data_IF_615785648375
#
_entry.id   IF_615785648375
#
_cell.length_a   1.000
_cell.length_b   1.000
_cell.length_c   1.000
_cell.angle_alpha   90.00
_cell.angle_beta   90.00
_cell.angle_gamma   90.00
#
_symmetry.space_group_name_H-M   'P 1'
#
loop_
_entity.id
_entity.type
_entity.pdbx_description
1 polymer ?
#
# COMPACT_ATOMS: atom_id res chain seq x y z
N UNK A 1 -6.64 -11.26 -0.64
CA UNK A 1 -7.12 -9.77 -0.83
C UNK A 1 -6.61 -9.51 -1.69
N UNK A 2 -6.95 -9.04 -3.29
CA UNK A 2 -5.41 -8.56 -4.24
C UNK A 2 -5.73 -6.84 -3.90
N UNK A 3 -4.43 -6.46 -4.10
CA UNK A 3 -3.97 -5.07 -3.58
C UNK A 3 -4.11 -3.99 -4.94
N UNK A 4 -4.67 -4.54 -5.88
CA UNK A 4 -5.19 -4.27 -7.16
C UNK A 4 -6.61 -3.86 -7.02
N UNK A 5 -7.23 -5.12 -6.76
CA UNK A 5 -9.03 -4.69 -6.67
C UNK A 5 -9.03 -3.77 -5.49
N UNK A 6 -8.36 -3.37 -4.11
CA UNK A 6 -8.64 -2.61 -3.45
C UNK A 6 -8.45 -1.58 -3.99
N UNK A 7 -7.13 -0.77 -4.66
CA UNK A 7 -7.02 0.22 -5.42
C UNK A 7 -7.80 0.71 -6.46
N UNK A 8 -8.38 -0.23 -7.18
CA UNK A 8 -9.61 0.55 -8.25
C UNK A 8 -10.66 0.07 -7.22
N UNK A 9 -11.23 -0.41 -6.30
CA UNK A 9 -12.31 0.02 -5.99
C UNK A 9 -12.53 1.47 -5.61
N UNK A 10 -11.30 1.66 -4.51
CA UNK A 10 -11.09 2.99 -3.89
C UNK A 10 -11.07 4.25 -4.76
N UNK A 11 -10.41 3.72 -5.88
CA UNK A 11 -10.33 4.85 -6.63
C UNK A 11 -11.65 5.16 -7.44
N UNK A 12 -12.28 4.15 -7.44
CA UNK A 12 -14.33 4.39 -8.45
C UNK A 12 -14.56 5.14 -7.38
N UNK A 13 -14.49 4.64 -6.10
CA UNK A 13 -15.69 5.31 -4.89
C UNK A 13 -15.31 6.48 -4.78
N UNK A 14 -13.89 6.97 -4.88
CA UNK A 14 -13.73 8.39 -4.66
C UNK A 14 -13.54 9.31 -6.17
N UNK A 15 -13.71 8.56 -6.96
CA UNK A 15 -14.35 9.49 -8.20
C UNK A 15 -15.97 10.10 -8.52
N UNK A 16 -16.59 8.95 -7.83
CA UNK A 16 -18.13 8.98 -7.03
C UNK A 16 -18.34 9.81 -6.37
N UNK A 17 -17.52 10.27 -4.91
CA UNK A 17 -17.60 11.01 -4.05
C UNK A 17 -17.59 12.18 -4.18
N UNK A 18 -16.21 12.17 -4.81
CA UNK A 18 -15.82 13.68 -5.43
C UNK A 18 -16.18 14.64 -7.16
N UNK A 19 -17.44 13.63 -7.45
CA UNK A 19 -18.03 13.78 -8.58
C UNK A 19 -18.28 15.38 -8.70
N UNK A 20 -18.72 16.56 -7.81
CA UNK A 20 -19.36 17.57 -7.82
C UNK A 20 -17.96 18.67 -8.04
N UNK A 21 -16.94 18.21 -7.08
CA UNK A 21 -16.03 19.56 -7.14
C UNK A 21 -14.60 19.39 -8.02
N UNK A 22 -14.10 20.84 -8.62
CA UNK A 22 -13.10 20.58 -9.90
C UNK A 22 -12.19 19.69 -9.65
N UNK A 23 -11.52 19.38 -10.81
CA UNK A 23 -10.81 18.37 -11.16
C UNK A 23 -9.13 18.56 -10.55
N UNK A 24 -8.91 19.94 -10.29
CA UNK A 24 -7.60 20.19 -9.68
C UNK A 24 -7.98 20.00 -8.07
N UNK A 25 -8.96 20.15 -7.41
CA UNK A 25 -9.18 20.20 -6.05
C UNK A 25 -9.45 18.65 -5.50
N UNK A 26 -9.78 17.65 -6.59
CA UNK A 26 -10.07 16.49 -7.16
C UNK A 26 -8.86 15.85 -7.09
N UNK A 27 -7.72 15.90 -7.96
CA UNK A 27 -6.76 15.71 -8.10
C UNK A 27 -6.09 15.84 -6.75
N UNK A 28 -6.08 16.82 -6.25
CA UNK A 28 -4.91 17.26 -5.13
C UNK A 28 -5.75 16.14 -3.87
N UNK A 29 -6.53 16.12 -3.48
CA UNK A 29 -7.25 15.21 -2.35
C UNK A 29 -6.91 13.38 -2.96
N UNK A 30 -7.26 13.20 -4.23
CA UNK A 30 -6.21 12.20 -4.53
C UNK A 30 -4.67 12.01 -4.23
N UNK A 31 -4.31 12.92 -4.60
CA UNK A 31 -2.78 12.63 -3.86
C UNK A 31 -2.25 12.77 -3.02
N UNK A 32 -3.45 13.11 -1.73
CA UNK A 32 -3.00 12.72 -0.68
C UNK A 32 -3.70 11.33 0.14
N UNK A 33 -5.00 11.14 -0.39
CA UNK A 33 -4.82 9.74 -0.59
C UNK A 33 -3.83 8.81 -0.33
N UNK A 34 -3.36 8.91 -1.95
CA UNK A 34 -2.43 8.17 -2.28
C UNK A 34 -1.11 8.26 -1.06
N UNK A 35 -0.86 9.33 -1.01
CA UNK A 35 0.14 9.43 0.16
C UNK A 35 0.26 8.65 1.40
N UNK A 36 -0.84 8.80 2.19
CA UNK A 36 -1.61 8.45 3.27
C UNK A 36 -1.51 6.67 2.93
N UNK A 37 -2.36 6.64 1.92
CA UNK A 37 -1.95 5.02 1.48
C UNK A 37 -0.53 4.35 2.04
N UNK A 38 0.28 5.25 0.82
CA UNK A 38 2.08 4.59 0.64
C UNK A 38 2.36 4.35 2.05
N UNK A 39 1.77 5.72 3.27
CA UNK A 39 2.77 5.79 4.20
C UNK A 39 2.24 4.96 5.47
N UNK A 40 1.11 4.42 5.33
CA UNK A 40 0.19 2.94 5.80
C UNK A 40 1.05 2.07 5.54
N UNK A 41 0.96 1.61 4.39
CA UNK A 41 0.96 0.47 3.67
C UNK A 41 2.63 0.44 4.16
N UNK A 42 3.69 1.28 3.74
CA UNK A 42 5.09 1.40 4.49
C UNK A 42 5.15 1.10 5.98
N UNK A 43 4.80 1.32 7.25
CA UNK A 43 4.45 1.26 8.12
C UNK A 43 3.33 -0.53 8.87
N UNK A 44 2.60 -0.63 8.06
CA UNK A 44 1.95 -1.70 8.28
C UNK A 44 3.55 -2.78 7.99
N UNK A 45 3.93 -2.60 6.67
CA UNK A 45 5.27 -3.47 6.14
C UNK A 45 6.25 -3.72 7.40
N UNK A 46 6.60 -2.63 7.67
CA UNK A 46 7.96 -2.28 9.28
C UNK A 46 7.46 -3.16 10.07
N UNK A 47 5.93 -3.13 10.92
CA UNK A 47 5.62 -3.39 11.85
C UNK A 47 5.72 -5.08 11.83
N UNK A 48 5.04 -5.52 10.99
CA UNK A 48 4.99 -7.11 10.21
C UNK A 48 6.15 -7.42 10.33
N UNK A 49 7.52 -6.90 9.65
CA UNK A 49 8.75 -7.14 9.81
C UNK A 49 9.40 -7.53 11.07
N UNK A 50 9.49 -6.28 11.69
CA UNK A 50 9.53 -6.39 13.05
C UNK A 50 9.05 -7.50 13.93
N UNK A 51 7.39 -7.70 14.17
CA UNK A 51 6.96 -8.82 14.13
C UNK A 51 7.32 -9.95 13.92
N UNK A 52 7.46 -10.66 12.52
CA UNK A 52 8.42 -11.52 11.93
C UNK A 52 9.67 -12.02 12.91
N UNK A 53 10.31 -10.75 13.31
CA UNK A 53 11.34 -10.96 13.80
C UNK A 53 11.60 -11.73 15.27
N UNK A 54 10.33 -10.89 15.67
CA UNK A 54 10.56 -11.00 17.47
C UNK A 54 9.31 -12.86 17.38
N UNK A 55 8.10 -13.16 16.72
CA UNK A 55 7.95 -14.46 16.20
C UNK A 55 8.79 -15.14 16.18
N UNK A 56 9.63 -14.84 15.28
CA UNK A 56 9.95 -16.55 14.96
C UNK A 56 11.53 -16.72 15.45
N UNK A 57 12.09 -15.74 16.50
CA UNK A 57 12.90 -16.51 17.45
C UNK A 57 14.31 -17.06 16.78
N UNK A 58 15.04 -17.38 17.11
CA UNK A 58 16.55 -17.77 16.47
C UNK A 58 16.71 -18.02 14.94
N UNK A 59 15.55 -18.37 14.61
CA UNK A 59 15.41 -19.28 12.81
C UNK A 59 15.19 -17.70 11.91
N UNK A 60 16.51 -17.18 11.79
CA UNK A 60 16.83 -16.24 10.63
C UNK A 60 16.50 -16.59 9.13
N UNK A 61 16.73 -17.47 8.60
CA UNK A 61 16.15 -18.49 7.98
C UNK A 61 14.59 -18.31 7.35
N UNK A 62 13.73 -18.29 8.41
CA UNK A 62 12.01 -17.80 8.24
C UNK A 62 11.97 -16.65 8.18
N UNK A 63 12.93 -15.81 9.49
CA UNK A 63 12.81 -14.25 9.13
C UNK A 63 13.29 -13.72 8.05
N UNK A 64 14.01 -14.01 7.11
CA UNK A 64 14.47 -13.55 6.05
C UNK A 64 13.60 -13.73 4.54
N UNK A 65 13.39 -15.18 5.18
CA UNK A 65 12.14 -15.60 3.81
C UNK A 65 10.73 -14.86 4.07
N UNK A 66 10.35 -14.52 5.16
CA UNK A 66 9.35 -13.55 5.55
C UNK A 66 9.36 -12.20 4.88
N UNK A 67 10.47 -11.56 5.13
CA UNK A 67 11.59 -10.65 4.80
C UNK A 67 11.16 -10.13 3.41
N UNK A 68 12.24 -11.16 2.51
CA UNK A 68 12.00 -10.92 1.03
C UNK A 68 10.67 -11.09 0.47
N UNK A 69 9.45 -11.73 1.03
CA UNK A 69 8.35 -11.81 0.40
C UNK A 69 7.51 -9.94 0.99
N UNK A 70 7.54 -9.90 1.74
CA UNK A 70 7.05 -8.79 2.01
C UNK A 70 7.51 -7.40 1.06
N UNK A 71 9.04 -7.56 1.08
CA UNK A 71 9.56 -6.59 -0.09
C UNK A 71 9.24 -7.03 -1.46
N UNK A 72 8.95 -7.90 -2.07
CA UNK A 72 8.44 -8.51 -3.11
C UNK A 72 7.02 -7.67 -3.25
N UNK A 73 6.02 -8.07 -2.22
CA UNK A 73 4.73 -6.89 -2.02
C UNK A 73 4.56 -5.71 -2.19
N UNK A 74 5.58 -5.23 -1.25
CA UNK A 74 5.62 -3.06 -1.48
C UNK A 74 5.94 -3.50 -2.64
N UNK A 75 7.27 -3.78 -3.42
CA UNK A 75 7.29 -3.24 -4.91
C UNK A 75 6.54 -3.28 -6.07
N UNK A 76 5.62 -4.35 -5.42
CA UNK A 76 4.45 -4.50 -6.86
C UNK A 76 3.17 -3.54 -6.00
N UNK A 77 3.14 -2.92 -4.82
CA UNK A 77 2.23 -2.10 -4.67
C UNK A 77 3.13 -0.52 -5.36
N UNK A 78 3.89 -0.25 -4.60
CA UNK A 78 4.68 1.26 -5.58
C UNK A 78 4.36 0.70 -6.87
N UNK A 79 4.83 0.09 -7.90
CA UNK A 79 4.84 -0.16 -9.44
C UNK A 79 3.57 -0.12 -9.18
N UNK A 80 2.24 -0.53 -8.84
CA UNK A 80 0.90 -0.27 -9.29
C UNK A 80 0.08 0.92 -8.91
N UNK A 81 0.55 1.52 -7.84
CA UNK A 81 0.13 2.92 -7.95
C UNK A 81 0.99 3.50 -8.60
N UNK A 82 1.71 3.86 -9.26
CA UNK A 82 2.31 4.89 -10.01
C UNK A 82 1.56 3.93 -11.56
N UNK A 83 1.18 2.85 -11.91
CA UNK A 83 0.39 2.68 -13.35
C UNK A 83 -0.79 3.51 -13.42
N UNK A 84 -1.47 4.10 -12.00
CA UNK A 84 -2.19 4.56 -11.79
C UNK A 84 -2.43 5.64 -12.47
N UNK A 85 -1.64 6.05 -13.60
CA UNK A 85 -1.42 7.61 -14.50
C UNK A 85 -2.43 7.23 -14.86
#
# INVERSE_FOLDING_TARGET
MNLENLVNRVTKEMNTALSDIPDAERNAILSIVKQAMLDSATRTHRDMKETAVICCGPEADLVHKIQEQMDKKRDMLIANLMAMR
#
